data_IF_258111158705
#
_entry.id   IF_258111158705
#
_cell.length_a   1.000
_cell.length_b   1.000
_cell.length_c   1.000
_cell.angle_alpha   90.00
_cell.angle_beta   90.00
_cell.angle_gamma   90.00
#
_symmetry.space_group_name_H-M   'P 1'
#
loop_
_entity.id
_entity.type
_entity.pdbx_description
1 polymer ?
#
# COMPACT_ATOMS: atom_id res chain seq x y z
N UNK A 1 10.15 -4.08 1.81
CA UNK A 1 10.20 -2.19 2.65
C UNK A 1 10.62 -2.85 4.17
N UNK A 2 10.98 -1.32 4.80
CA UNK A 2 11.10 -1.61 6.27
C UNK A 2 9.89 -0.95 7.14
N UNK A 3 9.24 -2.07 7.91
CA UNK A 3 7.63 -1.68 8.33
C UNK A 3 7.40 -0.33 9.22
N UNK A 4 8.66 0.02 9.94
CA UNK A 4 8.85 0.86 10.74
C UNK A 4 8.81 2.05 10.16
N UNK A 5 9.62 2.45 8.62
CA UNK A 5 9.48 3.26 8.15
C UNK A 5 7.68 4.20 7.41
N UNK A 6 7.22 3.18 7.01
CA UNK A 6 5.68 3.10 6.90
C UNK A 6 5.30 3.36 8.35
N UNK A 7 4.99 3.03 8.94
CA UNK A 7 4.76 3.20 10.24
C UNK A 7 4.69 4.88 10.28
N UNK A 8 6.02 5.30 10.35
CA UNK A 8 6.33 6.77 10.92
C UNK A 8 5.71 7.78 9.63
N UNK A 9 6.08 7.42 8.40
CA UNK A 9 4.93 7.86 7.37
C UNK A 9 3.66 7.82 7.62
N UNK A 10 3.00 6.84 8.23
CA UNK A 10 1.51 6.90 8.29
C UNK A 10 1.08 7.90 9.62
N UNK A 11 1.80 7.82 10.64
CA UNK A 11 1.51 8.58 11.84
C UNK A 11 1.58 9.91 11.38
N UNK A 12 2.58 10.11 10.81
CA UNK A 12 2.89 11.63 10.15
C UNK A 12 1.62 11.83 9.21
N UNK A 13 1.11 11.35 8.20
CA UNK A 13 0.06 11.58 7.22
C UNK A 13 -1.20 11.72 8.26
N UNK A 14 -1.44 11.19 8.99
CA UNK A 14 -2.28 11.47 10.37
C UNK A 14 -2.61 12.37 11.07
N UNK A 15 -1.35 13.20 10.96
CA UNK A 15 -0.55 14.31 12.43
C UNK A 15 -1.02 13.09 13.56
N UNK A 16 -0.55 12.19 13.91
CA UNK A 16 -0.64 11.62 14.57
C UNK A 16 1.15 11.88 15.84
N UNK A 17 0.56 12.35 17.31
CA UNK A 17 1.81 12.76 17.89
C UNK A 17 1.43 11.79 18.88
N UNK A 18 0.49 10.73 19.27
CA UNK A 18 0.14 10.39 20.88
C UNK A 18 0.79 8.64 19.66
N UNK A 19 1.10 7.31 20.95
CA UNK A 19 0.98 6.63 20.52
C UNK A 19 -0.23 5.78 21.33
N UNK A 20 -0.79 6.32 21.57
CA UNK A 20 -2.26 5.25 21.82
C UNK A 20 -2.81 4.21 20.64
N UNK A 21 -2.85 4.70 19.08
CA UNK A 21 -3.25 3.74 18.19
C UNK A 21 -2.45 3.03 17.98
N UNK A 22 -1.00 3.29 18.07
CA UNK A 22 -0.29 2.43 17.30
C UNK A 22 -0.04 0.84 17.25
N UNK A 23 -0.68 0.24 17.90
CA UNK A 23 -1.40 -1.27 17.09
C UNK A 23 -2.03 -1.42 16.24
N UNK A 24 -3.06 -0.32 16.58
CA UNK A 24 -4.58 -0.29 15.00
C UNK A 24 -3.47 -0.14 13.84
N UNK A 25 -2.59 0.57 14.23
CA UNK A 25 -1.91 1.59 12.93
C UNK A 25 -1.10 0.11 12.41
N UNK A 26 -0.63 0.05 12.92
CA UNK A 26 0.37 -1.35 12.40
C UNK A 26 -0.61 -2.59 12.23
N UNK A 27 -1.92 -2.94 12.62
CA UNK A 27 -2.79 -3.71 11.77
C UNK A 27 -3.25 -3.05 10.59
N UNK A 28 -3.15 -1.94 10.44
CA UNK A 28 -3.85 -1.20 9.24
C UNK A 28 -3.45 -1.64 8.12
N UNK A 29 -1.66 -1.71 8.28
CA UNK A 29 -0.64 -1.39 7.66
C UNK A 29 -0.53 -3.02 7.47
N UNK A 30 -0.43 -4.04 8.29
CA UNK A 30 -0.33 -5.17 7.41
C UNK A 30 -1.58 -5.47 6.61
N UNK A 31 -2.97 -5.04 6.68
CA UNK A 31 -3.71 -5.52 6.33
C UNK A 31 -4.15 -4.51 4.94
N UNK A 32 -3.33 -3.46 4.61
CA UNK A 32 -3.51 -2.84 3.55
C UNK A 32 -2.39 -3.37 2.88
N UNK A 33 -1.41 -3.62 3.47
CA UNK A 33 0.01 -3.97 2.54
C UNK A 33 -0.72 -5.95 1.76
N UNK A 34 -1.47 -6.49 2.67
CA UNK A 34 -2.35 -7.79 2.13
C UNK A 34 -3.49 -7.57 1.20
N UNK A 35 -3.78 -6.37 0.82
CA UNK A 35 -5.18 -6.31 -0.02
C UNK A 35 -3.88 -6.06 -1.16
N UNK A 36 -3.00 -5.23 -1.34
CA UNK A 36 -2.13 -4.36 -2.51
C UNK A 36 -1.38 -5.54 -2.95
N UNK A 37 -0.50 -6.33 -1.74
CA UNK A 37 -0.25 -7.81 -3.21
C UNK A 37 -0.75 -8.17 -3.61
N UNK A 38 -1.67 -8.52 -2.62
CA UNK A 38 -2.53 -9.89 -3.39
C UNK A 38 -3.63 -9.22 -4.69
N UNK A 39 -3.31 -7.39 -4.73
CA UNK A 39 -4.15 -7.07 -5.59
C UNK A 39 -3.22 -7.36 -7.11
N UNK A 40 -1.72 -7.05 -7.11
CA UNK A 40 -0.83 -6.51 -8.06
C UNK A 40 -0.71 -8.23 -8.78
N UNK A 41 -0.04 -9.16 -7.82
CA UNK A 41 0.25 -10.46 -8.27
C UNK A 41 1.19 -11.33 -7.14
N UNK A 42 1.24 -12.31 -7.12
CA UNK A 42 1.63 -13.45 -6.02
C UNK A 42 2.98 -13.46 -5.99
N UNK A 43 3.33 -12.91 -4.67
CA UNK A 43 4.72 -12.57 -4.14
C UNK A 43 6.10 -14.35 -4.36
N UNK A 44 5.61 -14.99 -4.42
CA UNK A 44 5.95 -16.50 -4.97
C UNK A 44 6.41 -16.76 -6.54
N UNK A 45 6.08 -15.58 -7.66
CA UNK A 45 6.53 -15.71 -8.67
C UNK A 45 7.95 -15.08 -9.08
N UNK A 46 7.88 -13.89 -8.12
CA UNK A 46 8.70 -12.91 -8.63
C UNK A 46 9.21 -12.23 -7.79
N UNK A 47 10.17 -12.28 -6.32
CA UNK A 47 10.11 -11.09 -4.90
C UNK A 47 10.96 -10.27 -5.82
N UNK A 48 11.54 -10.10 -6.33
CA UNK A 48 12.62 -8.74 -7.14
C UNK A 48 12.12 -7.86 -7.77
N UNK A 49 10.68 -8.01 -8.07
CA UNK A 49 10.04 -6.81 -8.74
C UNK A 49 9.65 -6.04 -7.64
N UNK A 50 9.00 -6.59 -6.53
CA UNK A 50 8.64 -5.40 -5.41
C UNK A 50 9.92 -5.15 -4.77
N UNK A 51 11.38 -5.65 -5.28
CA UNK A 51 12.34 -4.62 -4.57
C UNK A 51 13.36 -3.71 -5.48
N UNK A 52 11.84 -3.45 -6.66
CA UNK A 52 12.62 -2.23 -7.92
C UNK A 52 12.35 -1.01 -7.09
N UNK A 53 12.98 -0.10 -6.66
CA UNK A 53 12.65 0.65 -5.84
C UNK A 53 11.69 1.80 -6.31
N UNK A 54 11.24 2.04 -7.72
CA UNK A 54 10.11 2.53 -8.06
C UNK A 54 8.87 2.05 -7.49
N UNK A 55 8.97 0.34 -7.23
CA UNK A 55 7.64 -0.19 -7.25
C UNK A 55 7.52 0.11 -5.49
N UNK A 56 8.33 -0.02 -5.16
CA UNK A 56 8.74 -0.07 -3.31
C UNK A 56 7.86 1.45 -3.39
N UNK A 57 8.27 2.23 -3.67
CA UNK A 57 7.80 4.03 -3.64
C UNK A 57 6.08 4.01 -3.86
N UNK A 58 5.76 3.54 -4.73
CA UNK A 58 3.94 2.98 -5.23
C UNK A 58 3.67 2.41 -4.08
N UNK A 59 4.18 1.23 -4.17
CA UNK A 59 3.84 -0.01 -2.63
C UNK A 59 3.72 1.02 -1.60
N UNK A 60 4.59 1.49 -0.86
CA UNK A 60 4.20 2.61 0.46
C UNK A 60 3.35 3.72 0.39
N UNK A 61 3.10 4.28 -0.65
CA UNK A 61 1.74 5.64 -1.45
C UNK A 61 0.76 5.00 -1.04
N UNK A 62 0.22 3.78 -2.28
CA UNK A 62 -0.91 2.78 -2.08
C UNK A 62 -0.85 2.32 -0.31
N UNK A 63 -0.17 1.88 0.15
CA UNK A 63 -0.06 1.46 1.89
C UNK A 63 -0.41 2.72 2.61
N UNK A 64 0.21 3.52 2.53
CA UNK A 64 -0.52 4.22 3.72
C UNK A 64 -2.02 5.11 3.23
N UNK A 65 -2.16 5.49 2.03
CA UNK A 65 -3.17 6.41 1.56
C UNK A 65 -4.19 4.38 2.05
N UNK A 66 -4.30 3.53 1.85
CA UNK A 66 -5.02 2.52 2.45
C UNK A 66 -5.51 2.58 3.49
N UNK A 67 -3.98 2.66 4.53
CA UNK A 67 -4.42 2.22 6.10
C UNK A 67 -4.91 3.93 6.55
N UNK A 68 -4.72 4.63 6.17
CA UNK A 68 -5.54 5.63 6.62
C UNK A 68 -6.66 5.80 6.14
N UNK A 69 -7.17 5.20 4.92
CA UNK A 69 -8.64 5.07 4.78
C UNK A 69 -9.62 3.81 6.16
N UNK A 70 -8.55 3.16 6.27
CA UNK A 70 -9.14 2.13 7.55
C UNK A 70 -8.97 3.37 8.61
N UNK A 71 -8.35 3.66 9.14
CA UNK A 71 -8.29 4.79 10.52
C UNK A 71 -9.14 5.48 10.04
N UNK A 72 -9.61 5.95 9.15
CA UNK A 72 -10.49 7.13 9.23
C UNK A 72 -11.97 6.46 8.94
N UNK A 73 -11.94 5.39 8.15
CA UNK A 73 -13.60 4.87 8.45
C UNK A 73 -14.24 4.18 10.11
N UNK A 74 -13.10 4.21 10.84
CA UNK A 74 -13.23 4.07 12.46
C UNK A 74 -13.73 4.82 13.28
N UNK A 75 -13.59 6.56 12.68
CA UNK A 75 -13.49 7.48 13.42
C UNK A 75 -15.03 8.21 12.95
N UNK A 76 -15.97 7.63 11.70
CA UNK A 76 -16.52 8.04 11.14
C UNK A 76 -18.45 8.31 11.74
N UNK A 77 -18.46 9.43 11.88
CA UNK A 77 -19.24 10.18 11.94
C UNK A 77 -18.45 11.10 11.22
N UNK A 78 -18.19 10.74 9.84
CA UNK A 78 -17.58 11.73 8.59
C UNK A 78 -18.00 11.97 7.81
N UNK A 79 -18.02 12.98 7.30
CA UNK A 79 -18.67 13.84 5.59
C UNK A 79 -17.73 13.80 4.83
N UNK A 80 -16.26 13.46 4.94
CA UNK A 80 -15.69 12.92 3.72
C UNK A 80 -15.88 11.74 3.16
N UNK A 81 -16.30 11.79 2.03
CA UNK A 81 -16.62 10.43 0.98
C UNK A 81 -15.21 9.56 1.08
N UNK A 82 -15.65 8.27 0.93
CA UNK A 82 -14.35 7.06 0.96
C UNK A 82 -13.94 6.91 -0.49
N UNK A 83 -14.48 7.65 -1.57
CA UNK A 83 -14.76 7.49 -2.94
C UNK A 83 -13.05 7.99 -3.19
N UNK A 84 -12.89 9.23 -3.04
CA UNK A 84 -11.28 9.87 -3.22
C UNK A 84 -10.11 8.77 -2.91
N UNK A 85 -9.69 8.36 -2.06
CA UNK A 85 -8.99 7.01 -1.50
C UNK A 85 -9.14 6.17 -2.11
N UNK A 86 -10.15 5.59 -2.25
CA UNK A 86 -9.83 4.13 -3.23
C UNK A 86 -9.67 4.68 -4.56
N UNK A 87 -9.92 5.88 -5.66
CA UNK A 87 -9.54 5.97 -6.58
C UNK A 87 -8.01 6.21 -6.99
N UNK A 88 -7.61 6.99 -5.84
CA UNK A 88 -6.08 6.95 -6.01
C UNK A 88 -5.28 5.38 -5.75
N UNK A 89 -5.49 4.82 -4.88
CA UNK A 89 -4.93 3.43 -4.48
C UNK A 89 -5.65 2.46 -5.42
N UNK A 90 -6.59 2.56 -6.23
CA UNK A 90 -6.59 1.85 -7.61
C UNK A 90 -6.23 2.22 -8.74
N UNK A 91 -5.72 3.74 -8.95
CA UNK A 91 -4.95 3.92 -9.69
C UNK A 91 -3.41 3.35 -9.85
N UNK A 92 -3.19 3.60 -8.52
CA UNK A 92 -1.55 2.68 -8.21
C UNK A 92 -1.74 1.44 -8.44
N UNK A 93 -2.43 0.73 -7.66
CA UNK A 93 -2.72 -0.84 -8.35
C UNK A 93 -2.43 -1.15 -9.67
N UNK A 94 -3.42 -0.29 -10.61
CA UNK A 94 -3.62 -0.64 -11.93
C UNK A 94 -2.31 -0.56 -12.29
N UNK A 95 -1.60 0.61 -12.11
CA UNK A 95 0.03 0.65 -12.70
C UNK A 95 0.79 0.13 -12.34
N UNK A 96 1.04 -0.88 -11.00
CA UNK A 96 1.38 -1.94 -10.58
C UNK A 96 1.37 -3.05 -11.08
N UNK A 97 0.14 -3.19 -11.52
CA UNK A 97 -0.29 -4.41 -12.30
C UNK A 97 0.30 -4.32 -14.19
N UNK A 98 0.67 -3.54 -14.59
CA UNK A 98 0.68 -3.04 -15.94
C UNK A 98 2.12 -3.29 -15.65
N UNK A 99 2.92 -2.60 -15.26
CA UNK A 99 4.60 -3.04 -14.71
C UNK A 99 5.46 -4.14 -14.29
N UNK A 100 4.08 -5.38 -13.21
CA UNK A 100 4.51 -6.34 -12.94
C UNK A 100 4.23 -6.85 -13.77
N UNK A 101 3.05 -7.20 -15.41
CA UNK A 101 3.05 -8.47 -16.71
C UNK A 101 3.99 -7.88 -17.18
N UNK A 102 4.76 -6.78 -17.41
CA UNK A 102 5.47 -6.11 -18.11
C UNK A 102 7.18 -7.10 -18.23
N UNK A 103 7.07 -6.56 -16.41
CA UNK A 103 8.38 -7.67 -15.80
C UNK A 103 8.61 -8.85 -16.17
N UNK A 104 7.15 -9.58 -15.94
CA UNK A 104 6.84 -11.10 -15.99
C UNK A 104 7.67 -11.42 -17.61
N UNK A 105 6.67 -10.28 -18.48
CA UNK A 105 7.26 -10.90 -20.15
C UNK A 105 8.39 -11.05 -19.84
N UNK A 106 9.28 -9.91 -19.68
CA UNK A 106 10.65 -9.69 -19.61
C UNK A 106 11.36 -10.89 -19.38
N UNK A 107 11.37 -11.51 -18.08
CA UNK A 107 11.80 -12.69 -17.19
C UNK A 107 11.42 -14.16 -18.16
N UNK A 108 10.00 -14.30 -18.74
CA UNK A 108 9.68 -15.16 -19.51
C UNK A 108 10.56 -15.14 -21.25
N UNK A 109 11.31 -14.05 -21.76
CA UNK A 109 11.83 -14.18 -22.71
C UNK A 109 13.16 -13.98 -22.36
N UNK A 110 13.66 -14.17 -21.30
CA UNK A 110 15.56 -14.39 -20.91
C UNK A 110 15.40 -15.43 -20.79
N UNK A 111 14.42 -16.37 -20.57
CA UNK A 111 14.74 -17.92 -20.12
C UNK A 111 14.30 -18.70 -21.90
#
# INVERSE_FOLDING_TARGET
>A
MKDDEVFDKLKLSLRLDSNEDDNLLRLYIDTAEGFIYGAIGRDEDYKSFFEIEEVKRMLTTAVIAQATGYYNARTSISNIPMSPVNLAVNSIIGQLRYRYDSFMEEQANEN
#
